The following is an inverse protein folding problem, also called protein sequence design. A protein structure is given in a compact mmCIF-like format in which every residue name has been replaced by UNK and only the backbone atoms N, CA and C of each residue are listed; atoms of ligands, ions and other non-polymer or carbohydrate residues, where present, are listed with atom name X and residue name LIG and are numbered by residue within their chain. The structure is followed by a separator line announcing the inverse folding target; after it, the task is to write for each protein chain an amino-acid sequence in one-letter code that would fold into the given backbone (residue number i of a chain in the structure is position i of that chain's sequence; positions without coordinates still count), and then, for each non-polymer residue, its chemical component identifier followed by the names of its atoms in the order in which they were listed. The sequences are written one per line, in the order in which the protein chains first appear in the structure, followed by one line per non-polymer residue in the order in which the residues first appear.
data_IF_569953721575
#
_entry.id   IF_569953721575
#
_cell.length_a   1.000
_cell.length_b   1.000
_cell.length_c   1.000
_cell.angle_alpha   90.00
_cell.angle_beta   90.00
_cell.angle_gamma   90.00
#
_symmetry.space_group_name_H-M   'P 1'
#
loop_
_entity.id
_entity.type
_entity.pdbx_description
1 polymer ?
#
# COMPACT_ATOMS: atom_id res chain seq x y z
N UNK A 1 -7.22 47.11 -21.06
CA UNK A 1 -6.98 47.81 -19.57
C UNK A 1 -7.91 48.28 -18.89
N UNK A 2 -8.97 47.40 -18.35
CA UNK A 2 -10.29 46.90 -17.55
C UNK A 2 -10.18 46.45 -16.61
N UNK A 3 -9.95 47.89 -15.22
CA UNK A 3 -10.19 47.74 -14.02
C UNK A 3 -11.44 47.59 -13.96
N UNK A 4 -12.09 46.65 -12.96
CA UNK A 4 -13.31 46.68 -12.08
C UNK A 4 -13.11 45.99 -10.78
N UNK A 5 -12.47 46.70 -9.93
CA UNK A 5 -13.18 45.93 -7.97
C UNK A 5 -14.86 46.15 -7.84
N UNK A 6 -14.95 44.70 -6.72
CA UNK A 6 -15.81 45.36 -5.97
C UNK A 6 -15.54 44.42 -5.04
N UNK A 7 -14.93 44.84 -3.72
CA UNK A 7 -15.26 44.16 -2.21
C UNK A 7 -16.34 44.29 -1.72
N UNK A 8 -16.51 42.87 -0.98
CA UNK A 8 -17.08 42.53 0.04
C UNK A 8 -16.47 42.00 1.11
N UNK A 9 -16.94 42.29 2.56
CA UNK A 9 -17.01 42.62 3.95
C UNK A 9 -16.51 40.77 4.43
N UNK A 10 -15.66 40.88 5.61
CA UNK A 10 -15.96 39.89 6.18
C UNK A 10 -17.24 39.10 6.59
N UNK A 11 -17.35 37.63 6.75
CA UNK A 11 -17.90 37.36 7.53
C UNK A 11 -17.27 36.13 8.21
N UNK A 12 -16.50 35.41 9.17
CA UNK A 12 -16.58 34.38 9.67
C UNK A 12 -17.67 33.50 10.01
N UNK A 13 -18.26 31.93 8.76
CA UNK A 13 -18.29 31.46 9.20
C UNK A 13 -17.55 30.34 9.56
N UNK A 14 -17.45 29.39 10.84
CA UNK A 14 -16.46 28.39 10.85
C UNK A 14 -17.23 27.11 10.27
N UNK A 15 -16.43 26.78 9.36
CA UNK A 15 -16.53 25.37 8.72
C UNK A 15 -15.38 24.60 9.13
N UNK A 16 -15.66 23.85 10.31
CA UNK A 16 -14.81 22.63 10.68
C UNK A 16 -15.10 21.60 9.22
N UNK A 17 -14.10 21.74 8.39
CA UNK A 17 -13.83 20.60 7.38
C UNK A 17 -13.34 19.53 8.28
N UNK A 18 -14.72 18.83 9.22
CA UNK A 18 -14.44 17.22 8.94
C UNK A 18 -13.83 16.74 7.67
N UNK A 19 -12.24 15.96 7.65
CA UNK A 19 -11.85 15.12 6.42
C UNK A 19 -12.87 14.15 6.54
N UNK A 20 -13.02 13.70 4.91
CA UNK A 20 -13.32 12.30 5.08
C UNK A 20 -13.32 11.08 6.08
N UNK A 21 -14.22 10.49 6.55
CA UNK A 21 -14.19 9.19 8.30
C UNK A 21 -13.35 8.59 7.13
N UNK A 22 -12.16 8.15 7.46
CA UNK A 22 -11.17 7.31 6.79
C UNK A 22 -12.49 5.99 7.48
N UNK A 23 -12.64 5.12 6.58
CA UNK A 23 -13.04 3.67 6.81
C UNK A 23 -12.55 2.66 7.60
N UNK A 24 -10.64 3.40 7.28
CA UNK A 24 -9.55 1.95 7.51
C UNK A 24 -9.77 1.74 9.21
N UNK A 25 -9.22 0.59 9.27
CA UNK A 25 -9.23 0.12 10.79
C UNK A 25 -8.44 1.75 11.33
N UNK A 26 -8.80 1.96 12.51
CA UNK A 26 -7.86 2.59 13.18
C UNK A 26 -6.43 2.87 13.52
N UNK A 27 -5.65 3.93 13.07
CA UNK A 27 -4.20 3.86 13.36
C UNK A 27 -3.70 3.89 14.73
N UNK A 28 -3.10 3.22 15.14
CA UNK A 28 -2.62 3.00 16.26
C UNK A 28 -1.49 4.03 16.84
N UNK A 29 -0.98 5.10 17.85
CA UNK A 29 -0.19 5.98 18.18
C UNK A 29 0.41 5.53 18.60
N UNK A 30 2.20 5.96 19.25
CA UNK A 30 3.00 5.71 19.52
C UNK A 30 4.08 6.74 19.93
N UNK A 31 4.91 6.61 21.27
CA UNK A 31 5.66 8.07 21.20
C UNK A 31 7.11 7.45 20.57
N UNK A 32 7.36 6.14 20.64
CA UNK A 32 8.86 6.06 19.59
C UNK A 32 8.65 4.59 19.38
N UNK A 33 9.18 4.09 18.45
CA UNK A 33 9.24 2.90 17.51
C UNK A 33 9.67 1.89 18.64
N UNK A 34 10.02 1.83 19.69
CA UNK A 34 10.65 1.20 20.67
C UNK A 34 9.49 0.47 21.58
N UNK A 35 8.42 1.60 21.60
CA UNK A 35 7.02 1.33 22.05
C UNK A 35 5.86 -0.17 21.36
N UNK A 36 6.35 0.07 20.26
CA UNK A 36 5.77 -0.89 19.14
C UNK A 36 5.48 -2.48 19.02
N UNK A 37 4.71 -2.80 19.65
CA UNK A 37 4.61 -4.47 19.58
C UNK A 37 4.32 -4.74 18.25
N UNK A 38 5.31 -4.88 17.31
CA UNK A 38 5.53 -5.05 15.93
C UNK A 38 5.09 -6.05 15.71
N UNK A 39 5.01 -7.54 16.46
CA UNK A 39 4.65 -8.95 16.05
C UNK A 39 2.90 -8.91 15.94
N UNK A 40 2.61 -8.00 17.20
CA UNK A 40 1.26 -8.30 17.07
C UNK A 40 0.31 -7.19 15.81
N UNK A 41 1.00 -5.97 16.36
CA UNK A 41 0.84 -5.40 14.69
C UNK A 41 0.54 -5.74 13.30
N UNK A 42 2.09 -6.63 13.05
CA UNK A 42 2.49 -7.44 11.79
C UNK A 42 0.93 -8.97 11.71
N UNK A 43 0.82 -9.48 12.77
CA UNK A 43 -0.43 -10.01 12.59
C UNK A 43 -1.48 -9.51 12.60
N UNK A 44 -1.84 -8.78 12.93
CA UNK A 44 -3.03 -7.95 12.70
C UNK A 44 -3.53 -7.26 11.03
N UNK A 45 -2.38 -7.13 10.59
CA UNK A 45 -1.94 -6.57 9.19
C UNK A 45 -2.16 -7.59 8.51
N UNK A 46 -2.15 -8.83 8.99
CA UNK A 46 -1.72 -10.05 8.01
C UNK A 46 -3.89 -10.62 7.87
N UNK A 47 -3.94 -10.19 9.13
CA UNK A 47 -5.52 -10.89 9.16
C UNK A 47 -6.38 -9.40 8.51
N UNK A 48 -6.04 -8.82 8.72
CA UNK A 48 -6.66 -7.41 7.61
C UNK A 48 -6.58 -7.93 6.39
N UNK A 49 -5.15 -8.30 5.54
CA UNK A 49 -4.79 -8.33 4.11
C UNK A 49 -6.06 -9.51 3.72
N UNK A 50 -5.83 -10.23 4.69
CA UNK A 50 -6.36 -11.27 4.48
C UNK A 50 -7.76 -11.67 4.30
N UNK A 51 -8.29 -10.72 5.30
CA UNK A 51 -9.86 -10.58 5.42
C UNK A 51 -10.31 -10.19 3.67
N UNK A 52 -9.77 -9.05 3.93
CA UNK A 52 -9.80 -8.10 2.56
C UNK A 52 -9.69 -8.93 1.21
N UNK A 53 -8.79 -9.51 1.29
CA UNK A 53 -8.63 -10.35 -0.25
C UNK A 53 -9.75 -11.19 -0.26
N UNK A 54 -10.18 -11.96 0.77
CA UNK A 54 -11.39 -13.39 0.42
C UNK A 54 -13.16 -12.45 0.69
N UNK A 55 -12.42 -10.86 1.13
CA UNK A 55 -14.01 -10.43 1.29
C UNK A 55 -14.60 -10.45 2.33
N UNK A 56 -14.16 -11.61 3.53
CA UNK A 56 -14.55 -11.44 4.67
C UNK A 56 -14.28 -9.98 5.72
N UNK A 57 -13.51 -9.10 4.95
CA UNK A 57 -14.03 -7.63 6.21
C UNK A 57 -15.22 -7.09 5.52
N UNK A 58 -16.24 -7.75 4.80
CA UNK A 58 -17.50 -6.91 4.65
C UNK A 58 -17.81 -5.76 4.21
N UNK A 59 -16.58 -5.01 4.43
CA UNK A 59 -16.51 -3.96 3.74
C UNK A 59 -15.86 -3.53 2.70
N UNK A 60 -15.15 -4.61 1.74
CA UNK A 60 -15.17 -4.29 0.88
C UNK A 60 -15.80 -4.82 -0.32
N UNK A 61 -16.30 -4.55 -1.95
CA UNK A 61 -17.10 -5.37 -3.29
C UNK A 61 -15.73 -5.18 -3.72
N UNK A 62 -15.74 -6.58 -4.49
CA UNK A 62 -14.93 -6.39 -5.49
C UNK A 62 -15.59 -6.82 -6.68
N UNK A 63 -14.94 -6.25 -7.46
CA UNK A 63 -15.38 -5.79 -9.21
C UNK A 63 -14.14 -6.39 -10.37
N UNK A 64 -14.35 -7.55 -10.97
CA UNK A 64 -13.63 -7.57 -11.91
C UNK A 64 -13.57 -6.95 -13.03
N UNK A 65 -12.21 -6.06 -13.25
CA UNK A 65 -11.67 -4.73 -13.95
C UNK A 65 -11.49 -5.35 -15.44
N UNK A 66 -10.70 -6.38 -15.37
CA UNK A 66 -9.58 -7.18 -16.60
C UNK A 66 -9.22 -8.57 -16.42
N UNK A 67 -9.33 -9.29 -17.00
CA UNK A 67 -8.64 -10.38 -17.32
C UNK A 67 -7.98 -10.99 -18.32
N UNK A 68 -6.59 -11.71 -18.30
CA UNK A 68 -5.76 -11.50 -19.65
C UNK A 68 -4.84 -12.61 -19.32
N UNK A 69 -3.95 -12.95 -20.58
CA UNK A 69 -3.21 -14.34 -20.00
C UNK A 69 -2.27 -13.94 -19.02
N UNK A 70 -1.78 -12.67 -19.05
CA UNK A 70 -0.84 -11.92 -17.94
C UNK A 70 -1.26 -11.95 -16.56
N UNK A 71 -2.64 -10.96 -16.56
CA UNK A 71 -2.54 -10.81 -15.19
C UNK A 71 -4.58 -10.68 -14.71
N UNK A 72 -5.24 -10.67 -13.71
CA UNK A 72 -6.56 -10.59 -13.19
C UNK A 72 -6.50 -9.66 -12.34
N UNK A 73 -7.38 -8.33 -12.98
CA UNK A 73 -6.77 -7.27 -12.34
C UNK A 73 -8.38 -7.28 -11.00
N UNK A 74 -9.18 -6.38 -10.01
CA UNK A 74 -9.68 -6.23 -9.67
C UNK A 74 -10.19 -4.72 -8.97
N UNK A 75 -11.15 -4.19 -8.97
CA UNK A 75 -11.37 -2.97 -8.15
C UNK A 75 -11.95 -3.36 -6.97
N UNK A 76 -11.55 -2.94 -5.55
CA UNK A 76 -12.89 -2.85 -4.42
C UNK A 76 -13.24 -1.63 -4.68
N UNK A 77 -14.25 -1.60 -3.97
CA UNK A 77 -15.10 -0.43 -3.84
C UNK A 77 -15.14 -0.63 -2.00
N UNK A 78 -14.40 0.52 -1.50
CA UNK A 78 -15.09 0.19 0.35
C UNK A 78 -15.74 1.31 0.77
N UNK A 79 -16.45 0.76 1.66
CA UNK A 79 -17.35 1.41 2.57
C UNK A 79 -16.67 2.26 2.94
N UNK A 80 -17.35 3.73 2.90
CA UNK A 80 -16.82 5.29 3.89
C UNK A 80 -15.43 5.70 3.05
N UNK A 81 -15.02 4.82 1.65
CA UNK A 81 -13.58 5.68 1.18
C UNK A 81 -14.17 6.00 -0.37
N UNK A 82 -13.81 6.92 -0.42
CA UNK A 82 -13.97 7.67 -1.95
C UNK A 82 -12.79 6.69 -3.15
N UNK A 83 -11.58 6.59 -2.17
CA UNK A 83 -10.34 5.43 -2.41
C UNK A 83 -11.01 3.90 -2.96
N UNK A 84 -10.78 3.69 -3.78
CA UNK A 84 -10.44 2.21 -4.38
C UNK A 84 -9.65 1.02 -3.65
N UNK A 85 -9.89 -0.17 -3.19
CA UNK A 85 -8.73 -1.08 -3.33
C UNK A 85 -8.59 -1.29 -4.45
N UNK A 86 -7.51 -1.99 -4.89
CA UNK A 86 -6.65 -2.54 -6.04
C UNK A 86 -6.36 -3.71 -5.58
N UNK A 87 -6.40 -4.82 -6.53
CA UNK A 87 -6.07 -6.42 -6.35
C UNK A 87 -5.23 -6.72 -7.54
N UNK A 88 -4.36 -7.05 -8.18
CA UNK A 88 -3.64 -7.48 -9.18
C UNK A 88 -3.09 -9.04 -8.54
N UNK A 89 -3.22 -10.22 -9.88
CA UNK A 89 -3.24 -11.57 -9.54
C UNK A 89 -2.03 -11.86 -11.25
N UNK A 90 -0.95 -11.92 -10.66
CA UNK A 90 0.07 -12.50 -11.95
C UNK A 90 0.79 -13.70 -11.83
N UNK A 91 1.21 -14.61 -12.42
CA UNK A 91 2.22 -16.01 -12.51
C UNK A 91 3.32 -15.79 -12.77
N UNK A 92 4.34 -16.52 -11.74
CA UNK A 92 5.85 -15.70 -11.96
C UNK A 92 6.39 -17.60 -11.68
N UNK A 93 7.41 -17.15 -12.82
CA UNK A 93 8.39 -18.02 -12.89
C UNK A 93 9.61 -18.01 -11.76
N UNK A 94 9.08 -18.29 -10.50
CA UNK A 94 10.27 -17.92 -9.29
C UNK A 94 9.68 -18.32 -8.37
N UNK A 95 10.09 -18.84 -7.24
CA UNK A 95 10.12 -19.59 -5.71
C UNK A 95 9.69 -18.10 -4.78
N UNK A 96 8.61 -18.97 -4.47
CA UNK A 96 8.17 -17.53 -2.92
C UNK A 96 9.32 -17.07 -2.40
N UNK A 97 10.63 -17.83 -1.82
CA UNK A 97 11.61 -17.53 -1.28
C UNK A 97 12.19 -15.82 -1.97
N UNK A 98 12.46 -16.30 -3.41
CA UNK A 98 12.79 -15.44 -4.49
C UNK A 98 11.94 -13.74 -4.56
N UNK A 99 10.98 -14.43 -4.55
CA UNK A 99 9.88 -13.12 -4.53
C UNK A 99 9.54 -12.68 -3.27
N UNK A 100 9.79 -13.33 -1.65
CA UNK A 100 9.67 -12.72 -0.57
C UNK A 100 11.47 -11.50 -0.68
N UNK A 101 12.21 -12.17 -1.11
CA UNK A 101 13.59 -11.69 -0.64
C UNK A 101 13.54 -10.33 -1.21
N UNK A 102 12.88 -10.10 -2.92
CA UNK A 102 12.86 -9.13 -3.43
C UNK A 102 12.07 -8.14 -3.12
N UNK A 103 10.93 -8.43 -2.03
CA UNK A 103 10.16 -7.68 -2.10
C UNK A 103 10.55 -6.95 -0.62
N UNK A 104 11.63 -7.47 0.04
CA UNK A 104 11.99 -6.88 1.52
C UNK A 104 13.32 -6.82 1.35
N UNK A 105 13.77 -6.26 -0.30
CA UNK A 105 15.39 -5.32 -0.77
C UNK A 105 14.33 -4.27 -0.74
N UNK A 106 15.06 -2.81 -0.26
CA UNK A 106 15.08 -1.75 -0.41
C UNK A 106 15.48 -1.47 -1.91
N UNK A 107 16.73 -1.69 -2.41
CA UNK A 107 17.06 -1.48 -3.66
C UNK A 107 16.28 -2.21 -5.22
N UNK A 108 15.20 -3.10 -4.42
CA UNK A 108 14.31 -4.27 -5.42
C UNK A 108 13.16 -3.29 -5.87
N UNK A 109 12.55 -2.65 -4.10
CA UNK A 109 11.71 -1.57 -3.98
C UNK A 109 11.27 -0.82 -4.72
N UNK A 110 12.47 0.08 -4.64
CA UNK A 110 12.79 1.57 -5.34
C UNK A 110 12.63 0.80 -6.97
N UNK A 111 12.50 0.11 -7.83
CA UNK A 111 12.65 -0.28 -9.00
C UNK A 111 11.25 -0.78 -9.34
N UNK A 112 10.12 -1.14 -8.46
CA UNK A 112 8.96 -1.50 -9.06
C UNK A 112 8.55 -0.37 -9.51
N UNK A 113 8.07 0.71 -8.97
CA UNK A 113 7.34 2.07 -9.05
C UNK A 113 7.93 3.35 -9.73
N UNK A 114 7.92 3.73 -10.11
CA UNK A 114 8.37 5.13 -10.60
C UNK A 114 8.22 5.96 -10.17
N UNK A 115 7.08 5.90 -8.91
CA UNK A 115 6.62 7.07 -8.30
C UNK A 115 7.09 6.74 -7.06
N UNK A 116 7.95 5.35 -6.48
CA UNK A 116 8.16 5.93 -5.24
C UNK A 116 9.93 6.55 -5.36
N UNK A 117 9.89 7.14 -4.38
CA UNK A 117 11.47 8.01 -4.90
C UNK A 117 12.45 7.79 -3.37
N UNK A 118 11.81 7.60 -2.14
CA UNK A 118 12.74 7.13 -1.05
C UNK A 118 12.61 5.95 -0.45
N UNK A 119 12.81 5.36 0.23
CA UNK A 119 12.40 4.32 1.05
C UNK A 119 13.74 4.20 2.27
N UNK A 120 13.31 3.91 3.42
CA UNK A 120 14.00 3.89 4.81
C UNK A 120 13.91 3.10 5.51
N UNK A 121 14.65 2.12 6.11
CA UNK A 121 14.41 1.26 7.24
C UNK A 121 14.49 1.75 8.46
N UNK A 122 13.33 2.28 9.45
CA UNK A 122 13.85 3.69 10.21
C UNK A 122 14.18 2.43 11.61
N UNK A 123 13.64 1.33 11.66
CA UNK A 123 13.64 0.33 12.30
C UNK A 123 13.43 -1.02 12.00
N UNK A 124 14.89 -1.87 12.70
CA UNK A 124 14.19 -3.68 12.05
C UNK A 124 13.85 -4.16 13.34
N UNK A 125 13.16 -4.45 13.55
CA UNK A 125 12.10 -5.07 15.06
C UNK A 125 12.53 -6.92 15.00
N UNK A 126 13.11 -7.35 14.06
CA UNK A 126 14.06 -8.44 13.92
C UNK A 126 15.06 -8.76 13.39
N UNK A 127 15.52 -10.09 13.77
CA UNK A 127 16.95 -9.96 13.22
C UNK A 127 16.73 -10.84 11.70
N UNK A 128 16.26 -11.58 11.63
CA UNK A 128 15.94 -12.09 10.61
C UNK A 128 14.88 -11.51 9.45
N UNK A 129 15.25 -10.21 9.35
CA UNK A 129 15.02 -8.80 8.75
C UNK A 129 13.00 -9.43 8.08
N UNK A 130 12.53 -10.03 8.86
CA UNK A 130 11.27 -9.93 8.62
C UNK A 130 10.11 -8.90 8.78
N UNK A 131 10.61 -7.93 9.58
CA UNK A 131 9.34 -7.24 10.10
C UNK A 131 10.51 -5.97 10.31
N UNK A 132 9.95 -5.11 9.69
CA UNK A 132 10.87 -3.52 10.00
C UNK A 132 9.43 -1.87 9.89
N UNK A 133 10.26 -1.38 10.28
CA UNK A 133 9.30 -0.24 10.34
C UNK A 133 10.28 1.07 9.40
N UNK A 134 9.11 0.90 8.47
CA UNK A 134 10.55 1.80 6.99
C UNK A 134 9.28 3.47 7.09
N UNK A 135 9.71 3.89 6.23
CA UNK A 135 9.27 5.56 5.89
C UNK A 135 9.81 5.63 4.64
N UNK A 136 8.64 6.18 3.58
CA UNK A 136 8.78 5.83 2.21
C UNK A 136 8.30 7.15 1.70
N UNK A 137 9.19 7.39 0.65
CA UNK A 137 8.15 9.16 -0.07
C UNK A 137 8.02 8.38 -1.47
N UNK A 138 6.52 8.89 -1.79
CA UNK A 138 6.28 9.38 -3.22
C UNK A 138 6.40 10.41 -3.90
N UNK A 139 6.79 10.80 -5.51
CA UNK A 139 7.09 11.83 -6.09
C UNK A 139 5.88 12.47 -6.24
N UNK A 140 5.95 13.97 -6.53
CA UNK A 140 4.89 15.05 -7.00
C UNK A 140 4.72 14.85 -7.99
N UNK A 141 3.49 14.68 -8.43
CA UNK A 141 2.89 14.91 -9.61
C UNK A 141 1.48 15.87 -9.77
N UNK A 142 1.97 17.20 -9.86
CA UNK A 142 1.59 18.81 -10.37
C UNK A 142 0.69 18.55 -10.83
N UNK A 143 -0.86 18.69 -10.01
CA UNK A 143 -0.93 19.70 -8.85
C UNK A 143 -1.15 18.67 -7.36
N UNK A 144 -0.20 17.00 -7.41
CA UNK A 144 -0.58 16.54 -6.57
C UNK A 144 0.87 17.01 -5.69
N UNK A 145 1.01 17.16 -4.28
CA UNK A 145 2.16 16.78 -3.75
C UNK A 145 2.58 15.62 -3.70
N UNK A 146 3.93 15.77 -3.11
CA UNK A 146 4.60 14.36 -2.61
C UNK A 146 4.06 13.77 -1.75
N UNK A 147 4.06 11.79 -1.52
CA UNK A 147 3.21 11.71 0.10
C UNK A 147 4.12 10.90 0.67
N UNK A 148 4.18 10.91 1.74
CA UNK A 148 5.36 10.23 2.31
C UNK A 148 4.89 9.16 3.06
N UNK A 149 4.95 7.84 3.95
CA UNK A 149 4.26 7.07 4.59
C UNK A 149 5.47 6.58 5.80
N UNK A 150 4.57 6.52 6.70
CA UNK A 150 4.96 5.52 8.09
C UNK A 150 4.45 4.61 8.11
N UNK A 151 4.88 3.17 7.60
CA UNK A 151 4.60 2.13 7.93
C UNK A 151 5.38 0.74 8.21
N UNK A 152 4.22 -0.23 9.14
CA UNK A 152 5.59 -1.77 9.50
C UNK A 152 4.85 -2.62 8.48
N UNK A 153 5.71 -3.17 8.10
CA UNK A 153 5.94 -4.31 7.07
C UNK A 153 6.25 -5.53 7.88
N UNK A 154 5.38 -6.46 7.71
CA UNK A 154 5.67 -7.95 8.87
C UNK A 154 5.28 -8.84 7.19
N UNK A 155 6.58 -10.21 7.16
CA UNK A 155 6.02 -11.28 6.76
C UNK A 155 6.03 -12.52 7.38
N UNK A 156 5.14 -13.29 6.99
CA UNK A 156 5.25 -14.86 7.65
C UNK A 156 4.54 -16.09 6.49
N UNK A 157 4.89 -17.05 7.07
CA UNK A 157 4.09 -18.84 6.32
C UNK A 157 3.02 -18.23 7.35
N UNK A 158 1.82 -19.26 6.26
CA UNK A 158 0.61 -19.34 7.17
C UNK A 158 0.90 -20.77 7.30
N UNK A 159 -0.24 -21.35 8.09
CA UNK A 159 -0.58 -22.94 7.61
C UNK A 159 -0.59 -23.67 6.69
N UNK A 160 -1.52 -22.76 5.40
CA UNK A 160 -1.20 -23.70 4.24
C UNK A 160 -0.10 -23.45 3.32
N UNK A 161 0.81 -22.90 3.58
CA UNK A 161 2.09 -22.74 2.80
C UNK A 161 2.15 -21.34 1.87
N UNK A 162 1.22 -20.41 1.99
CA UNK A 162 1.36 -19.52 1.47
C UNK A 162 2.35 -18.23 2.34
N UNK A 163 3.20 -17.95 1.65
CA UNK A 163 4.05 -16.63 1.82
C UNK A 163 3.45 -15.24 1.87
N UNK A 164 3.15 -14.52 2.61
CA UNK A 164 2.29 -12.94 2.65
C UNK A 164 3.19 -12.05 3.69
N UNK A 165 3.15 -10.91 2.74
CA UNK A 165 4.17 -9.95 3.23
C UNK A 165 2.71 -8.96 3.27
N UNK A 166 2.56 -8.33 4.66
CA UNK A 166 1.96 -6.99 4.67
C UNK A 166 2.20 -6.10 5.11
N UNK A 167 1.69 -4.62 4.91
CA UNK A 167 2.41 -3.27 5.30
C UNK A 167 1.14 -2.40 5.40
N UNK A 168 0.96 -1.52 6.47
CA UNK A 168 0.16 -0.95 6.93
C UNK A 168 0.91 0.47 7.96
N UNK A 169 0.28 1.52 7.54
CA UNK A 169 0.25 2.98 8.39
C UNK A 169 0.09 2.73 10.07
N UNK A 170 1.36 3.24 10.94
CA UNK A 170 1.71 3.27 12.03
C UNK A 170 1.50 5.01 12.46
N UNK A 171 0.88 5.31 13.35
CA UNK A 171 1.23 6.54 14.23
C UNK A 171 2.50 6.63 14.82
N UNK A 172 3.94 6.94 15.13
CA UNK A 172 4.80 7.20 15.46
C UNK A 172 5.39 8.55 15.58
N UNK A 173 5.12 9.02 16.61
CA UNK A 173 5.13 10.95 16.98
C UNK A 173 6.73 10.98 17.29
N UNK A 174 7.62 10.51 17.22
CA UNK A 174 8.96 10.81 17.16
C UNK A 174 9.60 11.22 15.58
N UNK A 175 8.61 10.62 14.53
CA UNK A 175 8.93 10.14 13.08
C UNK A 175 8.16 11.54 12.76
N UNK A 176 8.83 12.25 12.58
CA UNK A 176 8.21 13.76 11.70
C UNK A 176 8.06 13.69 10.38
N UNK A 177 7.26 14.20 9.86
CA UNK A 177 7.29 13.90 8.41
C UNK A 177 8.02 15.07 7.48
N UNK A 178 8.65 14.40 6.44
CA UNK A 178 9.56 15.25 5.35
C UNK A 178 8.60 16.33 5.06
N UNK A 179 9.89 17.18 5.24
CA UNK A 179 9.25 18.72 4.48
C UNK A 179 9.25 18.93 3.02
N UNK A 180 7.69 19.54 2.53
CA UNK A 180 7.44 19.04 1.44
C UNK A 180 6.39 17.87 0.82
N UNK A 181 6.05 17.09 2.29
CA UNK A 181 5.23 16.04 1.89
C UNK A 181 4.27 15.72 2.69
N UNK A 182 3.25 15.19 2.11
CA UNK A 182 2.00 14.73 2.71
C UNK A 182 1.81 13.77 3.34
N UNK A 183 1.79 13.81 4.79
CA UNK A 183 1.29 12.27 5.44
C UNK A 183 0.56 11.49 4.71
N UNK A 184 0.60 10.44 4.12
CA UNK A 184 -0.56 9.55 3.57
C UNK A 184 -0.88 8.41 4.86
N UNK A 185 -1.69 7.58 4.58
CA UNK A 185 -2.10 6.81 5.21
C UNK A 185 -1.87 5.16 4.47
N UNK A 186 -1.04 4.38 4.67
CA UNK A 186 -1.04 2.92 3.51
C UNK A 186 -2.58 2.10 4.77
N UNK A 187 -3.84 1.84 4.39
CA UNK A 187 -4.66 1.36 4.92
C UNK A 187 -4.49 -0.24 4.92
N UNK A 188 -4.21 -1.07 3.90
CA UNK A 188 -3.42 -1.86 3.83
C UNK A 188 -2.55 -2.33 2.38
N UNK A 189 -1.50 -2.79 2.15
CA UNK A 189 -0.71 -2.98 1.12
C UNK A 189 -0.09 -4.35 1.36
N UNK A 190 -0.13 -5.53 0.68
CA UNK A 190 0.44 -7.11 0.57
C UNK A 190 0.52 -7.95 -0.40
N UNK A 191 1.18 -9.04 -0.44
CA UNK A 191 1.26 -9.55 -1.34
C UNK A 191 1.11 -11.02 -0.74
N UNK A 192 0.06 -11.89 -1.39
CA UNK A 192 -0.36 -13.41 -1.34
C UNK A 192 0.47 -14.14 -2.34
N UNK A 193 1.56 -15.25 -1.78
CA UNK A 193 2.51 -15.68 -2.48
C UNK A 193 1.94 -17.17 -2.47
N UNK A 194 1.13 -17.65 -3.35
CA UNK A 194 0.88 -19.17 -3.24
C UNK A 194 2.04 -19.89 -4.04
N UNK A 195 3.04 -20.73 -3.74
CA UNK A 195 3.97 -21.54 -4.84
C UNK A 195 3.05 -23.22 -4.88
N UNK A 196 3.64 -23.18 -6.41
CA UNK A 196 3.01 -24.19 -6.99
C UNK A 196 3.98 -25.25 -8.07
N UNK A 197 3.69 -26.47 -8.56
CA UNK A 197 4.53 -27.01 -9.04
C UNK A 197 3.44 -27.09 -10.60
N UNK A 198 4.16 -26.96 -12.39
CA UNK A 198 3.08 -28.01 -12.60
C UNK A 198 3.94 -28.93 -13.78
N UNK A 199 3.21 -29.92 -14.34
CA UNK A 199 3.31 -31.13 -14.39
C UNK A 199 4.67 -32.17 -15.22
N UNK A 200 5.53 -30.88 -15.29
CA UNK A 200 6.70 -31.23 -15.35
C UNK A 200 7.41 -30.94 -14.08
N UNK A 201 7.39 -30.60 -12.81
CA UNK A 201 8.03 -30.81 -11.36
C UNK A 201 8.54 -29.23 -11.57
N UNK A 202 8.29 -28.38 -12.34
CA UNK A 202 8.78 -26.77 -12.19
C UNK A 202 7.98 -25.82 -11.58
N UNK A 203 8.58 -25.58 -10.30
CA UNK A 203 8.13 -24.43 -9.50
C UNK A 203 7.63 -22.62 -10.07
N UNK A 204 6.62 -22.46 -9.75
CA UNK A 204 6.31 -21.41 -10.31
C UNK A 204 5.45 -21.00 -8.91
N UNK A 205 4.99 -19.40 -9.05
CA UNK A 205 4.36 -18.81 -7.97
C UNK A 205 2.67 -17.92 -8.38
N UNK A 206 2.11 -17.85 -8.16
CA UNK A 206 0.87 -17.16 -7.98
C UNK A 206 0.96 -16.30 -6.94
N UNK A 207 1.06 -14.72 -7.51
CA UNK A 207 1.26 -13.70 -6.80
C UNK A 207 0.31 -12.68 -6.84
N UNK A 208 -0.22 -12.53 -5.51
CA UNK A 208 -1.45 -11.73 -5.60
C UNK A 208 -0.82 -10.03 -4.69
N UNK A 209 -0.86 -8.76 -5.64
CA UNK A 209 -0.47 -7.61 -4.91
C UNK A 209 -2.00 -7.03 -4.41
N UNK A 210 -1.77 -6.80 -3.12
CA UNK A 210 -3.40 -6.12 -3.31
C UNK A 210 -2.60 -4.76 -2.39
N UNK A 211 -3.19 -3.82 -2.82
CA UNK A 211 -3.32 -2.16 -2.23
C UNK A 211 -4.21 -1.59 -2.18
N UNK A 212 -4.61 -0.62 -0.82
CA UNK A 212 -5.28 0.46 -0.56
C UNK A 212 -5.31 1.39 0.68
N UNK A 213 -4.50 2.58 0.03
CA UNK A 213 -4.15 3.93 0.99
C UNK A 213 -5.00 5.20 0.41
N UNK A 214 -5.33 5.99 1.63
CA UNK A 214 -5.61 7.38 1.87
C UNK A 214 -3.88 8.13 1.79
N UNK A 215 -4.04 8.82 0.23
CA UNK A 215 -3.25 9.81 0.31
C UNK A 215 -3.59 11.47 0.62
N UNK A 216 -4.24 11.76 1.51
CA UNK A 216 -4.95 12.82 2.45
C UNK A 216 -5.24 13.64 0.98
N UNK A 217 -5.67 14.98 1.87
CA UNK A 217 -5.73 16.01 0.80
C UNK A 217 -7.19 15.78 -0.07
N UNK A 218 -6.74 17.09 -0.33
CA UNK A 218 -7.84 17.48 -1.31
C UNK A 218 -7.62 16.89 -3.01
N UNK A 219 -7.68 15.56 -2.85
CA UNK A 219 -7.19 14.83 -4.59
C UNK A 219 -8.96 13.95 -5.12
N UNK A 220 -9.09 14.52 -6.19
CA UNK A 220 -10.15 14.21 -7.33
C UNK A 220 -9.97 12.27 -7.13
N UNK A 221 -11.18 11.83 -7.06
CA UNK A 221 -11.20 10.47 -6.54
C UNK A 221 -10.86 9.38 -8.03
N UNK A 222 -11.54 10.09 -9.14
CA UNK A 222 -11.19 9.69 -10.40
C UNK A 222 -9.31 9.37 -10.73
N UNK A 223 -8.80 10.70 -10.01
CA UNK A 223 -7.44 10.92 -10.52
C UNK A 223 -6.95 9.56 -9.83
N UNK A 224 -7.02 9.26 -8.12
CA UNK A 224 -6.30 8.34 -7.42
C UNK A 224 -6.68 7.01 -7.85
N UNK A 225 -7.99 6.78 -8.09
CA UNK A 225 -8.26 5.69 -8.88
C UNK A 225 -7.47 5.23 -10.20
N UNK A 226 -7.32 5.82 -10.70
CA UNK A 226 -6.87 5.54 -12.31
C UNK A 226 -5.38 5.20 -11.62
N UNK A 227 -4.52 5.81 -11.18
CA UNK A 227 -3.06 5.67 -10.62
C UNK A 227 -3.10 4.46 -9.58
N UNK A 228 -3.73 4.70 -8.70
CA UNK A 228 -4.07 3.33 -7.50
C UNK A 228 -3.95 2.07 -9.09
N UNK A 229 -4.69 1.91 -9.67
CA UNK A 229 -4.64 0.45 -10.73
C UNK A 229 -3.49 0.91 -11.63
N UNK A 230 -3.00 1.50 -12.07
CA UNK A 230 -1.81 1.59 -12.93
C UNK A 230 -0.52 1.39 -12.00
N UNK A 231 -0.18 1.51 -11.01
CA UNK A 231 0.97 1.97 -10.04
C UNK A 231 0.75 0.25 -9.62
N UNK A 232 -0.08 -0.58 -9.00
CA UNK A 232 -0.06 -1.82 -8.49
C UNK A 232 0.19 -2.56 -9.79
N UNK A 233 -0.50 -2.62 -10.84
CA UNK A 233 0.27 -2.96 -12.03
C UNK A 233 1.23 -3.72 -12.41
N UNK A 234 1.73 -1.69 -12.83
CA UNK A 234 3.07 -1.58 -13.12
C UNK A 234 3.97 -2.39 -12.10
N UNK A 235 3.97 -1.79 -10.58
CA UNK A 235 4.89 -2.61 -9.63
C UNK A 235 4.57 -4.47 -9.46
N UNK A 236 3.96 -5.31 -9.79
CA UNK A 236 3.74 -6.52 -10.12
C UNK A 236 4.75 -7.29 -11.31
N UNK A 237 4.36 -6.59 -11.94
CA UNK A 237 5.23 -6.50 -13.86
C UNK A 237 6.85 -6.31 -13.33
N UNK A 238 6.90 -5.28 -13.04
CA UNK A 238 8.28 -5.17 -12.68
C UNK A 238 9.38 -6.00 -11.78
N UNK A 239 8.10 -6.22 -10.87
CA UNK A 239 8.59 -7.25 -10.02
C UNK A 239 9.16 -8.66 -10.72
N UNK A 240 7.88 -9.17 -11.85
CA UNK A 240 8.44 -10.05 -12.45
C UNK A 240 9.32 -9.97 -13.66
N UNK A 241 9.40 -8.99 -14.36
CA UNK A 241 10.60 -8.90 -15.07
C UNK A 241 11.69 -8.97 -14.24
N UNK A 242 12.21 -8.39 -12.93
CA UNK A 242 13.50 -8.25 -12.16
C UNK A 242 13.75 -9.73 -11.79
N UNK A 243 12.71 -10.72 -11.46
CA UNK A 243 12.59 -11.88 -11.07
C UNK A 243 13.19 -13.38 -12.55
N UNK A 244 12.50 -12.64 -13.53
CA UNK A 244 12.77 -13.70 -14.48
C UNK A 244 13.38 -13.89 -15.52
N UNK A 245 14.74 -12.05 -15.67
CA UNK A 245 15.43 -11.79 -16.50
C UNK A 245 16.78 -11.88 -15.64
#
# INVERSE_FOLDING_TARGET
MSYFGWGFTSSAVDAGAEGAATSGPKIPSYATPEDVDYRAFGEESIKILMDRDSGEDKVTTWALESEDENAIIWRGAVEGSDWAAFRVKMTFNATKDAIEAALLDVDVLLKLDDMTERLIVVYEADKEHKMSLRHMTSKAIFPIAGREFVVVTYTTELPDGRRVIASRSIDVESIQAFEGYVRAENIITGYIIEEKQDTSGATYSEVTLLAHADLAGYIPASIVNMLGTSATVQALTNLKNILEN
#
